data_IF_592043647411
#
_entry.id   IF_592043647411
#
_cell.length_a   1.000
_cell.length_b   1.000
_cell.length_c   1.000
_cell.angle_alpha   90.00
_cell.angle_beta   90.00
_cell.angle_gamma   90.00
#
_symmetry.space_group_name_H-M   'P 1'
#
loop_
_entity.id
_entity.type
_entity.pdbx_description
1 polymer ?
#
# COMPACT_ATOMS: atom_id res chain seq x y z
N UNK A 1 43.29 26.79 11.89
CA UNK A 1 42.50 25.28 12.92
C UNK A 1 40.89 25.13 12.49
N UNK A 2 40.78 24.45 11.31
CA UNK A 2 39.84 23.71 10.42
C UNK A 2 39.01 22.90 10.56
N UNK A 3 38.23 22.63 11.45
CA UNK A 3 37.43 21.64 11.84
C UNK A 3 36.21 21.45 10.56
N UNK A 4 36.52 20.82 9.50
CA UNK A 4 35.53 20.76 8.54
C UNK A 4 34.29 19.67 9.23
N UNK A 5 33.13 20.50 8.70
CA UNK A 5 32.00 19.77 9.34
C UNK A 5 31.71 18.98 7.83
N UNK A 6 31.92 17.50 7.85
CA UNK A 6 31.37 16.48 7.28
C UNK A 6 29.81 16.64 7.10
N UNK A 7 29.32 17.31 5.86
CA UNK A 7 28.42 16.53 5.42
C UNK A 7 28.08 15.83 4.69
N UNK A 8 27.55 14.45 5.58
CA UNK A 8 26.95 13.40 5.20
C UNK A 8 25.72 13.62 4.43
N UNK A 9 25.13 14.10 3.58
CA UNK A 9 23.92 14.15 2.73
C UNK A 9 24.34 14.22 1.30
N UNK A 10 24.66 12.83 1.07
CA UNK A 10 24.95 12.45 -0.28
C UNK A 10 23.54 12.72 -1.25
N UNK A 11 23.29 13.11 -2.00
CA UNK A 11 21.66 12.81 -2.91
C UNK A 11 21.90 11.52 -3.12
N UNK A 12 21.32 10.53 -2.49
CA UNK A 12 21.09 9.41 -2.86
C UNK A 12 19.46 9.16 -3.57
N UNK A 13 19.81 8.65 -4.95
CA UNK A 13 19.12 8.71 -6.13
C UNK A 13 17.69 7.85 -5.18
N UNK A 14 16.31 8.32 -5.51
CA UNK A 14 15.16 7.22 -5.35
C UNK A 14 15.44 6.02 -5.21
N UNK A 15 16.24 5.64 -6.20
CA UNK A 15 16.09 3.87 -6.59
C UNK A 15 17.24 3.44 -5.68
N UNK A 16 18.17 3.77 -5.16
CA UNK A 16 19.22 3.47 -3.74
C UNK A 16 17.98 3.39 -2.58
N UNK A 17 17.47 4.36 -2.27
CA UNK A 17 16.54 4.35 -0.88
C UNK A 17 15.54 3.39 -1.18
N UNK A 18 14.74 3.17 -2.34
CA UNK A 18 14.31 2.09 -2.39
C UNK A 18 14.69 0.62 -2.35
N UNK A 19 15.64 0.50 -2.86
CA UNK A 19 17.15 -0.78 -2.81
C UNK A 19 17.18 -0.95 -1.17
N UNK A 20 17.67 -0.13 -0.65
CA UNK A 20 17.84 0.00 0.59
C UNK A 20 16.84 -0.93 1.48
N UNK A 21 15.08 -0.16 1.07
CA UNK A 21 14.48 -0.02 2.06
C UNK A 21 13.84 -1.73 1.78
N UNK A 22 14.02 -2.30 0.65
CA UNK A 22 13.95 -3.58 0.01
C UNK A 22 14.47 -4.63 0.62
N UNK A 23 15.93 -4.42 0.83
CA UNK A 23 16.65 -4.24 2.09
C UNK A 23 16.24 -5.27 3.60
N UNK A 24 15.60 -4.34 3.90
CA UNK A 24 15.06 -4.69 5.06
C UNK A 24 13.61 -5.58 5.28
N UNK A 25 13.32 -6.13 3.65
CA UNK A 25 12.08 -7.03 4.21
C UNK A 25 13.19 -8.71 3.67
N UNK A 26 14.48 -8.44 3.36
CA UNK A 26 15.39 -9.36 3.84
C UNK A 26 15.03 -10.85 4.47
N UNK A 27 14.62 -10.35 6.36
CA UNK A 27 14.67 -11.49 6.84
C UNK A 27 13.06 -12.54 6.68
N UNK A 28 12.19 -11.75 6.13
CA UNK A 28 10.75 -11.56 6.19
C UNK A 28 10.45 -12.26 4.70
N UNK A 29 11.14 -12.59 3.71
CA UNK A 29 11.01 -12.81 1.89
C UNK A 29 9.82 -14.05 2.29
N UNK A 30 10.09 -15.03 2.96
CA UNK A 30 9.23 -16.29 3.36
C UNK A 30 8.20 -15.58 3.20
N UNK A 31 7.10 -15.17 4.68
CA UNK A 31 6.12 -14.42 4.85
C UNK A 31 5.40 -13.40 3.88
N UNK A 32 6.09 -12.78 3.61
CA UNK A 32 6.10 -11.79 2.11
C UNK A 32 5.54 -12.93 1.00
N UNK A 33 6.52 -13.53 0.91
CA UNK A 33 6.08 -14.58 -0.18
C UNK A 33 4.89 -15.03 -0.35
N UNK A 34 4.29 -15.99 0.88
CA UNK A 34 3.20 -16.26 1.49
C UNK A 34 2.01 -15.12 0.77
N UNK A 35 2.31 -14.03 1.38
CA UNK A 35 1.31 -12.48 1.60
C UNK A 35 0.78 -12.34 -0.02
N UNK A 36 1.42 -12.36 -0.89
CA UNK A 36 1.76 -12.08 -2.04
C UNK A 36 1.24 -13.43 -2.93
N UNK A 37 1.26 -14.80 -3.03
CA UNK A 37 0.70 -16.02 -3.51
C UNK A 37 -0.28 -15.53 -3.25
N UNK A 38 -1.04 -15.61 -1.74
CA UNK A 38 -2.60 -15.40 -1.38
C UNK A 38 -3.13 -14.56 -2.17
N UNK A 39 -2.16 -13.05 -2.31
CA UNK A 39 -3.25 -11.88 -2.80
C UNK A 39 -3.53 -12.14 -4.27
N UNK A 40 -2.52 -12.66 -5.08
CA UNK A 40 -2.71 -13.99 -6.22
C UNK A 40 -4.04 -14.20 -6.48
N UNK A 41 -3.86 -15.42 -5.35
CA UNK A 41 -4.74 -16.13 -5.45
C UNK A 41 -6.22 -15.51 -5.56
N UNK A 42 -6.58 -14.27 -4.49
CA UNK A 42 -7.48 -13.89 -4.21
C UNK A 42 -8.31 -13.28 -5.26
N UNK A 43 -6.70 -12.77 -6.33
CA UNK A 43 -7.48 -11.76 -7.10
C UNK A 43 -8.03 -12.78 -8.05
N UNK A 44 -6.88 -13.37 -8.59
CA UNK A 44 -7.25 -14.50 -9.37
C UNK A 44 -8.55 -15.59 -8.99
N UNK A 45 -8.94 -15.68 -7.97
CA UNK A 45 -10.32 -16.53 -7.50
C UNK A 45 -11.28 -15.26 -7.46
N UNK A 46 -10.95 -14.50 -7.13
CA UNK A 46 -12.20 -13.26 -7.69
C UNK A 46 -12.67 -12.85 -9.02
N UNK A 47 -11.35 -12.96 -9.79
CA UNK A 47 -12.05 -13.27 -11.47
C UNK A 47 -12.48 -14.09 -11.66
N UNK A 48 -12.19 -15.28 -11.19
CA UNK A 48 -12.82 -16.89 -11.45
C UNK A 48 -14.08 -17.02 -11.00
N UNK A 49 -14.26 -16.62 -9.70
CA UNK A 49 -15.68 -16.34 -9.69
C UNK A 49 -16.83 -15.25 -10.45
N UNK A 50 -16.36 -14.54 -10.66
CA UNK A 50 -17.02 -13.59 -11.82
C UNK A 50 -17.02 -14.28 -13.24
N UNK A 51 -16.12 -14.95 -13.85
CA UNK A 51 -16.06 -15.28 -14.60
C UNK A 51 -17.01 -16.93 -15.01
N UNK A 52 -16.86 -17.40 -13.55
CA UNK A 52 -18.29 -18.74 -13.04
C UNK A 52 -19.46 -18.47 -13.07
N UNK A 53 -19.68 -17.02 -12.48
CA UNK A 53 -20.91 -16.52 -12.78
C UNK A 53 -21.55 -15.80 -14.68
N UNK A 54 -20.48 -15.21 -15.00
CA UNK A 54 -20.82 -15.23 -16.67
C UNK A 54 -21.15 -16.09 -17.31
N UNK A 55 -20.40 -17.64 -17.18
CA UNK A 55 -20.61 -18.55 -18.15
C UNK A 55 -21.93 -19.28 -17.60
N UNK A 56 -22.28 -18.95 -16.35
CA UNK A 56 -23.52 -19.96 -15.54
C UNK A 56 -24.84 -19.10 -15.99
N UNK A 57 -25.14 -17.84 -16.83
CA UNK A 57 -26.13 -16.85 -17.52
C UNK A 57 -26.05 -17.93 -18.72
N UNK A 58 -24.62 -17.57 -19.38
CA UNK A 58 -24.81 -18.23 -20.94
C UNK A 58 -25.04 -19.83 -20.82
N UNK A 59 -24.94 -20.58 -20.29
CA UNK A 59 -25.24 -22.31 -19.90
C UNK A 59 -26.94 -22.18 -20.00
N UNK A 60 -27.43 -20.93 -18.85
CA UNK A 60 -28.75 -21.28 -18.61
C UNK A 60 -29.37 -20.63 -19.81
N UNK A 61 -28.77 -19.62 -20.44
CA UNK A 61 -29.86 -19.60 -21.90
C UNK A 61 -29.90 -20.23 -22.67
N UNK A 62 -28.51 -21.16 -23.02
CA UNK A 62 -28.27 -22.28 -23.99
C UNK A 62 -29.25 -23.11 -23.91
N UNK A 63 -29.14 -23.79 -22.73
CA UNK A 63 -30.14 -24.87 -22.08
C UNK A 63 -31.46 -24.25 -22.01
N UNK A 64 -32.03 -23.54 -22.32
CA UNK A 64 -32.99 -22.68 -22.13
C UNK A 64 -34.40 -23.38 -22.51
N UNK A 65 -34.94 -24.26 -22.05
CA UNK A 65 -36.48 -25.18 -22.26
C UNK A 65 -38.38 -23.60 -21.56
N UNK A 66 -38.87 -23.59 -22.59
CA UNK A 66 -39.55 -22.72 -22.12
C UNK A 66 -41.03 -23.76 -20.97
N UNK A 67 -41.02 -22.56 -19.48
CA UNK A 67 -41.65 -23.23 -18.64
C UNK A 67 -40.70 -24.15 -17.68
N UNK A 68 -39.43 -24.51 -17.96
CA UNK A 68 -38.95 -25.51 -17.24
C UNK A 68 -37.28 -24.75 -16.61
N UNK A 69 -37.30 -24.69 -15.48
CA UNK A 69 -35.82 -24.35 -14.33
C UNK A 69 -35.31 -25.23 -14.38
N UNK A 70 -34.12 -25.38 -15.19
CA UNK A 70 -32.85 -26.30 -14.50
C UNK A 70 -32.30 -25.65 -13.81
N UNK A 71 -32.77 -26.78 -12.36
CA UNK A 71 -32.29 -26.45 -10.89
C UNK A 71 -30.94 -27.33 -10.61
N UNK A 72 -30.68 -28.41 -11.71
CA UNK A 72 -29.20 -29.16 -11.14
C UNK A 72 -28.23 -27.92 -11.84
N UNK A 73 -28.34 -27.41 -13.03
CA UNK A 73 -27.91 -26.61 -13.40
C UNK A 73 -27.00 -25.49 -12.52
N UNK A 74 -28.28 -24.77 -12.14
CA UNK A 74 -28.41 -24.02 -10.70
C UNK A 74 -27.55 -23.98 -9.89
N UNK A 75 -27.84 -25.07 -9.25
CA UNK A 75 -27.06 -26.09 -8.10
C UNK A 75 -25.81 -26.24 -8.50
N UNK A 76 -25.48 -26.79 -9.37
CA UNK A 76 -23.69 -27.07 -10.04
C UNK A 76 -22.63 -25.83 -10.07
N UNK A 77 -23.52 -24.54 -10.38
CA UNK A 77 -22.96 -23.33 -10.46
C UNK A 77 -22.60 -22.57 -9.22
N UNK A 78 -23.77 -22.88 -8.24
CA UNK A 78 -23.79 -22.59 -6.44
C UNK A 78 -22.71 -22.99 -6.26
N UNK A 79 -22.35 -24.29 -6.26
CA UNK A 79 -21.45 -25.51 -5.54
C UNK A 79 -20.00 -24.74 -6.03
N UNK A 80 -19.71 -24.41 -7.73
CA UNK A 80 -18.45 -24.09 -7.87
C UNK A 80 -18.55 -22.39 -7.21
N UNK A 81 -19.44 -21.41 -7.57
CA UNK A 81 -19.05 -20.27 -6.54
C UNK A 81 -18.58 -20.37 -5.38
N UNK A 82 -19.79 -21.39 -4.40
CA UNK A 82 -19.62 -21.64 -2.96
C UNK A 82 -17.81 -21.88 -2.87
N UNK A 83 -17.41 -23.07 -3.66
CA UNK A 83 -15.84 -23.33 -3.70
C UNK A 83 -14.73 -22.14 -3.29
N UNK A 84 -15.24 -21.67 -4.70
CA UNK A 84 -14.63 -20.85 -5.27
C UNK A 84 -14.00 -19.51 -4.45
N UNK A 85 -15.33 -19.13 -3.78
CA UNK A 85 -15.44 -17.86 -3.05
C UNK A 85 -14.80 -18.19 -1.59
N UNK A 86 -15.18 -19.34 -1.15
CA UNK A 86 -14.30 -20.09 0.01
C UNK A 86 -13.19 -19.64 0.01
N UNK A 87 -12.19 -20.48 -1.35
CA UNK A 87 -10.55 -19.98 -1.27
C UNK A 87 -10.22 -18.72 -1.61
N UNK A 88 -11.27 -17.89 -2.18
CA UNK A 88 -11.46 -16.30 -2.11
C UNK A 88 -10.87 -16.29 -0.35
N UNK A 89 -11.75 -16.10 0.12
CA UNK A 89 -12.37 -15.54 1.62
C UNK A 89 -11.07 -16.29 2.52
N UNK A 90 -10.70 -17.04 2.50
CA UNK A 90 -9.35 -18.35 3.11
C UNK A 90 -7.67 -17.59 2.54
N UNK A 91 -7.83 -16.87 1.46
CA UNK A 91 -6.98 -16.77 0.50
C UNK A 91 -6.73 -14.76 0.88
N UNK A 92 -7.79 -14.40 1.28
CA UNK A 92 -8.10 -12.75 1.81
C UNK A 92 -7.38 -12.97 3.27
N UNK A 93 -7.99 -14.14 3.81
CA UNK A 93 -7.79 -13.73 5.46
C UNK A 93 -6.11 -14.15 5.76
N UNK A 94 -5.05 -15.27 4.81
CA UNK A 94 -3.56 -15.30 4.99
C UNK A 94 -3.23 -13.95 4.60
N UNK A 95 -3.18 -13.46 3.12
CA UNK A 95 -2.94 -12.38 3.14
C UNK A 95 -2.94 -11.01 3.67
N UNK A 96 -3.92 -10.95 4.71
CA UNK A 96 -4.25 -9.72 5.59
C UNK A 96 -3.79 -9.68 6.75
N UNK A 97 -3.15 -11.61 7.06
CA UNK A 97 -2.64 -11.59 8.19
C UNK A 97 -1.25 -11.51 8.15
N UNK A 98 -0.61 -12.31 7.10
CA UNK A 98 0.71 -12.57 6.54
C UNK A 98 1.41 -10.64 6.51
N UNK A 99 0.36 -9.86 5.84
CA UNK A 99 1.24 -8.53 5.53
C UNK A 99 1.17 -7.63 6.90
N UNK A 100 0.34 -7.51 7.83
CA UNK A 100 0.63 -7.02 9.05
C UNK A 100 0.94 -7.53 9.61
N UNK A 101 1.30 -9.13 10.12
CA UNK A 101 2.64 -9.24 10.78
C UNK A 101 3.75 -9.30 10.27
N UNK A 102 4.03 -9.39 9.30
CA UNK A 102 5.74 -8.39 8.84
C UNK A 102 5.42 -7.04 8.82
N UNK A 103 4.38 -6.42 8.81
CA UNK A 103 4.70 -5.16 9.09
C UNK A 103 5.19 -4.42 10.29
N UNK A 104 4.32 -5.13 11.55
CA UNK A 104 4.20 -4.83 12.85
C UNK A 104 5.83 -5.28 13.17
N UNK A 105 6.25 -6.36 12.87
CA UNK A 105 7.49 -7.25 13.31
C UNK A 105 8.77 -6.50 12.67
N UNK A 106 8.82 -5.67 11.45
CA UNK A 106 9.11 -4.67 10.96
C UNK A 106 8.93 -3.33 11.64
N UNK A 107 7.65 -2.68 12.44
CA UNK A 107 7.70 -1.62 12.90
C UNK A 107 8.38 -2.07 14.44
N UNK A 108 8.33 -3.05 14.79
CA UNK A 108 9.18 -3.33 16.03
C UNK A 108 10.61 -3.50 16.09
N UNK A 109 11.33 -3.86 15.32
CA UNK A 109 12.96 -3.76 14.75
C UNK A 109 13.26 -2.66 14.97
N UNK A 110 12.35 -1.46 14.18
CA UNK A 110 12.50 -0.18 14.01
C UNK A 110 12.46 1.28 15.46
N UNK A 111 11.50 0.46 16.04
CA UNK A 111 11.26 1.55 17.46
C UNK A 111 12.25 0.67 18.35
N UNK A 112 12.79 -0.65 18.69
CA UNK A 112 13.69 -1.01 19.51
C UNK A 112 14.88 -0.47 19.12
N UNK A 113 15.38 -0.78 17.70
CA UNK A 113 16.91 0.19 16.84
C UNK A 113 16.36 1.75 17.51
N UNK A 114 15.38 2.34 17.39
CA UNK A 114 15.66 3.64 17.93
C UNK A 114 15.65 4.13 19.40
N UNK A 115 14.79 3.15 20.16
CA UNK A 115 14.91 3.56 21.67
C UNK A 115 16.63 3.29 22.03
N UNK A 116 17.14 2.40 21.34
CA UNK A 116 18.38 2.09 21.91
C UNK A 116 19.92 3.29 21.18
N UNK A 117 19.42 3.62 20.17
CA UNK A 117 20.04 4.86 20.07
C UNK A 117 19.52 6.08 21.13
N UNK A 118 18.39 6.12 21.45
CA UNK A 118 18.15 7.42 21.82
C UNK A 118 18.96 7.27 23.38
N UNK A 119 18.92 5.92 24.02
CA UNK A 119 19.53 6.17 25.51
C UNK A 119 21.05 6.53 25.66
N UNK A 120 22.06 6.28 24.89
CA UNK A 120 23.63 6.88 25.07
C UNK A 120 22.94 8.89 25.01
N UNK A 121 22.30 9.23 24.27
CA UNK A 121 22.17 10.43 24.50
C UNK A 121 21.83 11.39 24.86
N UNK A 122 21.01 11.01 26.65
CA UNK A 122 20.75 11.48 27.73
C UNK A 122 22.17 11.65 28.64
N UNK A 123 22.47 12.70 29.24
CA UNK A 123 21.90 13.95 29.55
C UNK A 123 22.31 15.23 28.77
N UNK A 124 23.15 14.80 28.46
CA UNK A 124 23.82 16.03 27.22
C UNK A 124 23.78 16.96 26.34
N UNK A 125 22.60 16.17 25.51
CA UNK A 125 22.43 16.37 24.77
C UNK A 125 20.63 16.66 24.42
N UNK A 126 19.92 16.15 25.06
CA UNK A 126 18.71 16.02 25.06
C UNK A 126 17.97 17.22 25.98
N UNK A 127 18.79 18.04 26.34
CA UNK A 127 18.45 19.32 27.28
C UNK A 127 18.32 20.35 26.26
N UNK A 128 18.23 20.23 24.84
CA UNK A 128 17.86 21.15 23.98
C UNK A 128 16.50 21.10 23.11
N UNK A 129 16.20 19.52 23.07
CA UNK A 129 15.45 18.81 22.24
C UNK A 129 14.28 18.77 23.16
N UNK A 130 12.74 19.47 22.93
CA UNK A 130 11.56 18.85 23.87
C UNK A 130 11.70 17.24 23.75
N UNK A 131 12.44 16.64 24.76
CA UNK A 131 12.69 15.30 24.94
C UNK A 131 11.59 14.48 24.05
N UNK A 132 10.13 14.58 24.89
CA UNK A 132 9.08 14.13 24.76
C UNK A 132 8.27 14.52 23.02
N UNK A 133 9.06 15.90 22.66
CA UNK A 133 7.90 15.95 21.56
C UNK A 133 8.72 15.19 19.95
N UNK A 134 10.29 15.35 20.53
CA UNK A 134 10.93 14.67 19.77
C UNK A 134 10.50 13.35 19.25
N UNK A 135 10.54 12.85 20.63
CA UNK A 135 10.55 11.15 20.80
C UNK A 135 8.75 10.44 20.10
N UNK A 136 8.07 11.89 20.40
CA UNK A 136 6.47 11.79 19.73
C UNK A 136 6.53 11.23 18.38
N UNK A 137 7.10 12.36 17.70
CA UNK A 137 7.25 12.69 16.18
C UNK A 137 7.90 11.79 15.43
N UNK A 138 9.10 11.13 16.04
CA UNK A 138 9.81 9.80 15.71
C UNK A 138 9.40 8.90 15.71
N UNK A 139 8.04 8.42 16.71
CA UNK A 139 7.75 7.06 17.06
C UNK A 139 6.71 7.65 16.00
N UNK A 140 5.73 8.61 15.74
CA UNK A 140 4.91 8.72 14.35
C UNK A 140 5.28 8.27 13.42
N UNK A 141 6.43 8.77 13.02
CA UNK A 141 7.18 8.19 11.68
C UNK A 141 7.42 7.19 11.07
N UNK A 142 8.04 6.42 12.73
CA UNK A 142 7.97 4.88 12.59
C UNK A 142 6.35 4.28 11.80
N UNK A 143 5.45 4.62 12.83
CA UNK A 143 4.06 4.09 12.69
C UNK A 143 3.62 4.28 11.09
N UNK A 144 4.47 5.25 10.46
CA UNK A 144 4.03 5.54 8.75
C UNK A 144 4.40 4.36 7.84
N UNK A 145 5.53 3.60 8.80
CA UNK A 145 6.66 2.68 7.34
C UNK A 145 5.63 1.43 7.97
N UNK A 146 4.30 1.08 9.00
CA UNK A 146 3.70 0.04 9.07
C UNK A 146 2.65 -0.12 7.47
N UNK A 147 1.76 0.97 6.83
CA UNK A 147 0.82 0.88 6.24
C UNK A 147 1.57 0.87 4.57
N UNK A 148 3.12 1.18 4.58
CA UNK A 148 3.66 1.01 3.43
C UNK A 148 4.99 -0.37 3.31
N UNK A 149 4.16 -1.41 4.25
CA UNK A 149 4.96 -2.33 4.27
C UNK A 149 3.30 -3.59 4.32
N UNK A 150 2.56 -3.39 4.98
CA UNK A 150 1.22 -3.83 4.56
C UNK A 150 0.78 -3.48 3.14
N UNK A 151 0.28 -2.24 2.58
CA UNK A 151 -0.35 -1.86 1.76
C UNK A 151 0.26 -0.77 0.80
N UNK A 152 1.92 -0.98 0.11
CA UNK A 152 2.10 -0.54 -0.69
C UNK A 152 2.71 -1.64 -1.63
N UNK A 153 3.97 -1.85 -1.11
CA UNK A 153 4.53 -3.20 -1.57
C UNK A 153 4.31 -4.35 -2.00
N UNK A 154 3.56 -5.53 -1.69
CA UNK A 154 2.84 -6.17 -1.94
C UNK A 154 1.43 -6.19 -3.04
N UNK A 155 0.75 -5.07 -2.54
CA UNK A 155 -0.49 -4.72 -3.80
C UNK A 155 0.34 -4.10 -4.86
N UNK A 156 1.55 -3.46 -5.04
CA UNK A 156 2.18 -2.95 -6.07
C UNK A 156 2.81 -3.95 -7.35
N UNK A 157 3.43 -5.06 -6.60
CA UNK A 157 3.62 -6.03 -7.33
C UNK A 157 2.52 -7.41 -7.90
N UNK A 158 0.94 -7.36 -7.07
CA UNK A 158 -0.05 -8.04 -7.66
C UNK A 158 -0.52 -6.78 -8.58
N UNK A 159 -0.78 -5.85 -8.69
CA UNK A 159 -1.22 -5.01 -9.64
C UNK A 159 -0.55 -5.10 -11.60
N UNK A 160 0.87 -5.32 -10.85
CA UNK A 160 1.33 -5.84 -12.66
C UNK A 160 1.31 -7.87 -12.71
N UNK A 161 1.66 -8.35 -11.53
CA UNK A 161 1.61 -9.84 -11.90
C UNK A 161 0.10 -10.36 -12.12
N UNK A 162 -0.87 -9.74 -11.18
CA UNK A 162 -2.05 -10.70 -11.78
C UNK A 162 -2.63 -10.26 -13.27
N UNK A 163 -2.83 -9.06 -13.52
CA UNK A 163 -3.34 -8.84 -14.78
C UNK A 163 -2.34 -8.89 -16.12
N UNK A 164 -1.33 -9.19 -15.96
CA UNK A 164 -0.17 -9.96 -16.47
C UNK A 164 -0.05 -11.52 -16.49
N UNK A 165 -0.75 -12.37 -15.53
CA UNK A 165 -1.03 -13.89 -15.51
C UNK A 165 -2.76 -13.65 -16.58
N UNK A 166 -3.40 -12.73 -16.00
CA UNK A 166 -4.99 -12.87 -16.47
C UNK A 166 -4.84 -12.61 -18.22
N UNK A 167 -4.29 -11.46 -18.58
CA UNK A 167 -4.03 -11.10 -20.18
C UNK A 167 -3.19 -12.62 -20.68
N UNK A 168 -2.01 -13.20 -19.66
CA UNK A 168 -1.62 -14.39 -20.96
C UNK A 168 -2.83 -15.37 -20.85
N UNK A 169 -3.70 -15.67 -19.77
CA UNK A 169 -4.57 -16.42 -20.33
C UNK A 169 -5.99 -15.94 -21.11
N UNK A 170 -6.03 -14.79 -21.08
CA UNK A 170 -7.01 -14.52 -22.17
C UNK A 170 -6.46 -14.84 -23.64
N UNK A 171 -5.08 -14.27 -23.92
CA UNK A 171 -4.82 -14.74 -25.17
C UNK A 171 -4.97 -16.20 -25.58
N UNK A 172 -4.75 -17.38 -24.66
CA UNK A 172 -5.34 -18.78 -25.04
C UNK A 172 -6.79 -18.57 -25.19
N UNK A 173 -7.38 -18.25 -25.02
CA UNK A 173 -9.05 -18.07 -25.15
C UNK A 173 -9.57 -17.45 -26.12
N UNK A 174 -9.16 -15.69 -26.42
CA UNK A 174 -9.44 -15.44 -27.76
C UNK A 174 -8.88 -14.13 -27.75
N UNK A 175 -7.45 -14.05 -28.61
CA UNK A 175 -6.20 -12.71 -29.03
C UNK A 175 -6.84 -11.82 -28.51
N UNK A 176 -7.71 -11.41 -29.42
CA UNK A 176 -8.65 -10.30 -29.93
C UNK A 176 -8.74 -9.15 -28.74
N UNK A 177 -9.35 -10.22 -27.70
CA UNK A 177 -10.02 -9.40 -26.13
C UNK A 177 -8.12 -8.59 -25.93
N UNK A 178 -7.05 -9.32 -25.90
CA UNK A 178 -5.89 -9.04 -25.26
C UNK A 178 -5.75 -7.88 -25.91
N UNK A 179 -6.02 -7.73 -27.08
CA UNK A 179 -5.32 -6.32 -28.13
C UNK A 179 -5.82 -4.87 -27.72
N UNK A 180 -7.16 -5.19 -27.27
CA UNK A 180 -7.64 -4.08 -26.73
C UNK A 180 -7.67 -3.54 -24.97
N UNK A 181 -7.60 -4.22 -24.09
CA UNK A 181 -7.24 -4.67 -22.72
C UNK A 181 -5.77 -4.13 -22.56
N UNK A 182 -4.76 -4.53 -23.26
CA UNK A 182 -3.58 -4.23 -23.19
C UNK A 182 -2.96 -2.90 -22.96
N UNK A 183 -3.48 -1.96 -24.06
CA UNK A 183 -3.36 -0.30 -23.86
C UNK A 183 -3.97 0.24 -22.94
N UNK A 184 -5.32 -0.15 -22.57
CA UNK A 184 -6.23 0.47 -21.25
C UNK A 184 -5.51 -0.18 -19.88
N UNK A 185 -5.10 -1.34 -19.72
CA UNK A 185 -3.80 -1.71 -18.93
C UNK A 185 -2.97 -1.21 -18.71
N UNK A 186 -1.63 -0.64 -19.50
CA UNK A 186 -0.65 0.08 -20.09
C UNK A 186 -1.16 1.48 -19.26
N UNK A 187 -1.94 1.79 -19.79
CA UNK A 187 -2.37 3.38 -19.28
C UNK A 187 -2.78 3.19 -18.38
N UNK A 188 -3.61 2.65 -17.16
CA UNK A 188 -4.01 2.66 -15.92
C UNK A 188 -2.83 2.37 -15.08
N UNK A 189 -1.85 1.71 -15.18
CA UNK A 189 -0.84 1.31 -14.23
C UNK A 189 0.18 2.05 -14.49
N UNK A 190 0.83 2.89 -15.79
CA UNK A 190 1.99 3.61 -16.10
C UNK A 190 1.31 4.90 -16.45
N UNK A 191 0.56 5.12 -17.66
CA UNK A 191 0.32 6.30 -18.04
C UNK A 191 -0.56 7.49 -16.54
N UNK A 192 -1.35 6.91 -16.13
CA UNK A 192 -2.04 7.40 -15.10
C UNK A 192 -1.18 7.98 -13.81
N UNK A 193 -0.38 6.75 -13.28
CA UNK A 193 0.44 7.47 -12.22
C UNK A 193 1.53 8.31 -12.43
N UNK A 194 1.80 8.46 -13.47
CA UNK A 194 3.11 9.18 -14.18
C UNK A 194 2.62 10.80 -14.43
N UNK A 195 0.87 10.82 -15.37
CA UNK A 195 0.30 11.62 -15.09
C UNK A 195 0.07 12.08 -13.89
N UNK A 196 -0.46 11.73 -12.45
CA UNK A 196 -0.95 12.42 -11.58
C UNK A 196 0.61 12.92 -11.13
N UNK A 197 1.93 11.90 -11.08
CA UNK A 197 2.95 12.33 -10.67
C UNK A 197 3.50 13.75 -11.38
N UNK A 198 2.94 14.28 -12.36
CA UNK A 198 3.25 15.68 -13.25
C UNK A 198 2.05 16.61 -12.74
N UNK A 199 1.05 16.25 -12.80
CA UNK A 199 0.25 17.09 -12.12
C UNK A 199 -0.09 17.18 -10.77
N UNK A 200 0.91 16.37 -9.62
CA UNK A 200 0.72 16.93 -8.82
C UNK A 200 1.86 17.70 -7.90
N UNK A 201 0.85 18.96 -8.15
CA UNK A 201 1.89 20.03 -7.97
C UNK A 201 2.99 20.26 -7.02
N UNK A 202 3.80 21.19 -6.89
CA UNK A 202 4.74 21.45 -5.73
C UNK A 202 4.17 20.90 -4.38
N UNK A 203 4.27 20.06 -3.98
CA UNK A 203 4.26 19.17 -2.62
C UNK A 203 4.81 19.46 -1.75
N UNK A 204 6.16 20.05 -1.58
CA UNK A 204 6.58 20.91 -1.01
C UNK A 204 6.36 22.37 -0.63
N UNK A 205 5.68 23.23 -1.68
CA UNK A 205 5.38 24.23 -1.60
C UNK A 205 3.57 24.44 -1.04
N UNK A 206 3.32 23.12 -1.54
CA UNK A 206 1.91 23.13 -0.21
C UNK A 206 2.05 22.56 1.28
N UNK A 207 3.09 21.87 1.44
CA UNK A 207 3.49 21.73 2.74
C UNK A 207 4.20 22.61 3.20
N UNK A 208 4.69 23.79 2.84
CA UNK A 208 5.58 25.08 3.26
C UNK A 208 3.83 25.55 3.80
N UNK A 209 3.49 25.70 2.88
CA UNK A 209 2.20 27.31 2.99
C UNK A 209 1.22 26.25 4.33
N UNK A 210 1.05 24.94 4.39
CA UNK A 210 0.54 24.86 5.54
C UNK A 210 1.27 24.56 6.73
N UNK A 211 3.01 24.76 6.31
CA UNK A 211 3.71 24.96 7.59
C UNK A 211 3.57 26.29 8.23
N UNK A 212 3.60 27.07 7.15
CA UNK A 212 3.34 28.72 7.57
C UNK A 212 1.88 29.14 8.10
N UNK A 213 0.88 28.50 7.68
CA UNK A 213 -0.35 28.49 8.51
C UNK A 213 -0.67 27.94 9.72
N UNK A 214 -0.17 26.99 9.91
CA UNK A 214 -0.14 26.05 11.59
C UNK A 214 0.45 27.35 12.04
N UNK A 215 2.16 27.31 11.97
CA UNK A 215 2.78 28.63 12.89
C UNK A 215 1.88 29.70 13.05
N UNK A 216 1.43 30.43 12.29
CA UNK A 216 0.05 31.37 12.24
C UNK A 216 -0.85 31.49 13.36
N UNK A 217 -1.83 30.43 12.95
CA UNK A 217 -2.52 29.82 13.95
C UNK A 217 -2.30 29.63 15.43
N UNK A 218 -0.83 29.31 15.64
CA UNK A 218 -0.42 28.47 16.81
C UNK A 218 0.17 30.04 17.38
N UNK A 219 0.46 30.85 16.95
CA UNK A 219 1.05 32.56 17.33
C UNK A 219 0.18 33.13 17.75
N UNK A 220 -1.00 33.15 16.99
CA UNK A 220 -2.61 33.72 17.23
C UNK A 220 -3.20 33.48 18.57
N UNK A 221 -2.94 31.98 18.77
CA UNK A 221 -2.96 31.09 19.92
C UNK A 221 -2.81 31.79 20.89
N UNK A 222 -1.39 31.88 20.78
CA UNK A 222 -0.54 32.24 21.68
C UNK A 222 -0.35 33.13 22.13
N UNK A 223 -0.67 33.90 21.45
CA UNK A 223 -0.33 35.54 21.57
C UNK A 223 -2.51 36.22 21.56
N UNK A 224 -3.13 35.71 21.65
CA UNK A 224 -4.63 35.92 22.43
C UNK A 224 -4.91 36.52 23.88
N UNK A 225 -3.58 36.08 24.98
CA UNK A 225 -3.47 36.74 26.32
C UNK A 225 -3.08 37.78 26.08
N UNK A 226 -1.99 38.52 25.13
CA UNK A 226 -1.60 39.81 25.11
C UNK A 226 -2.41 40.60 23.90
N UNK A 227 -3.34 40.17 23.09
CA UNK A 227 -4.21 40.77 21.92
C UNK A 227 -5.57 41.40 23.42
N UNK A 228 -5.79 40.40 24.11
CA UNK A 228 -6.54 40.60 24.98
C UNK A 228 -6.06 41.48 26.42
N UNK A 229 -4.94 41.72 26.77
CA UNK A 229 -4.47 42.73 27.28
C UNK A 229 -3.98 44.11 27.18
N UNK A 230 -3.68 43.94 25.77
CA UNK A 230 -3.27 45.48 25.04
C UNK A 230 -4.84 46.13 24.27
N UNK A 231 -6.06 45.23 24.25
CA UNK A 231 -7.11 46.32 23.83
C UNK A 231 -7.37 46.02 22.34
N UNK A 232 -6.54 45.30 21.48
CA UNK A 232 -6.49 45.85 19.91
C UNK A 232 -6.58 44.14 19.05
#
# INVERSE_FOLDING_TARGET
>A
MNTQTTAVSGDMSNLQLMRRLMGYLAPFKGTMLISLVARVVKIVGQAAVLGIAAASVGLYVESSVPDTVNWGLIWTQVKWIAIAGTVVGLAHYIESYTGHYVAFRILAAIRDSFYYAMVPLAPARTAKIQSGDAVSRIMHDCERVEPFYAHSIAPAFAAILVPAILLGWMWTVEPSFVKVLLPVYAATTFLLPWLVSQLGGDSSGYRERLGQLSAFVADSIQGVRDIVAFGN
#
